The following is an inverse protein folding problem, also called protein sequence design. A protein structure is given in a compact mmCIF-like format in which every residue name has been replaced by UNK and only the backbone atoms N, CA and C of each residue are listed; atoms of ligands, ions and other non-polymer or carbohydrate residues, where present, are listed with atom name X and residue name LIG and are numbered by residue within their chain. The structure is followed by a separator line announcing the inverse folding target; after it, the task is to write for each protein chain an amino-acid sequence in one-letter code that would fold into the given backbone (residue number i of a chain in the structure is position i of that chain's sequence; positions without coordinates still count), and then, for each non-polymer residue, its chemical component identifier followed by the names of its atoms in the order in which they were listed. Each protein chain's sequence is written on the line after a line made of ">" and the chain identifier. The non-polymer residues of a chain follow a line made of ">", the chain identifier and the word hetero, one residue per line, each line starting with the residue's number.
data_IF_976101717276
#
_entry.id   IF_976101717276
#
_cell.length_a   1.000
_cell.length_b   1.000
_cell.length_c   1.000
_cell.angle_alpha   90.00
_cell.angle_beta   90.00
_cell.angle_gamma   90.00
#
_symmetry.space_group_name_H-M   'P 1'
#
loop_
_entity.id
_entity.type
_entity.pdbx_description
1 polymer ?
#
# COMPACT_ATOMS: atom_id res chain seq x y z
N UNK A 1 25.25 0.41 30.82
CA UNK A 1 24.66 -0.08 28.76
C UNK A 1 24.82 1.46 28.29
N UNK A 2 25.27 1.76 27.59
CA UNK A 2 25.36 2.62 26.81
C UNK A 2 23.93 2.64 25.84
N UNK A 3 22.36 2.57 25.76
CA UNK A 3 21.89 2.63 24.49
C UNK A 3 22.33 3.12 23.88
N UNK A 4 23.47 2.19 22.52
CA UNK A 4 23.59 3.05 21.17
C UNK A 4 22.29 3.07 20.40
N UNK A 5 22.14 4.76 19.78
CA UNK A 5 21.08 4.89 19.15
C UNK A 5 20.45 3.79 17.88
N UNK A 6 19.22 3.61 17.77
CA UNK A 6 18.58 2.44 16.89
C UNK A 6 18.89 3.59 15.65
N UNK A 7 19.22 2.84 14.67
CA UNK A 7 20.14 2.96 13.15
C UNK A 7 19.62 3.76 12.67
N UNK A 8 18.54 4.07 12.46
CA UNK A 8 17.08 4.78 11.46
C UNK A 8 17.35 7.03 12.64
N UNK A 9 17.64 6.79 13.75
CA UNK A 9 18.07 7.35 14.52
C UNK A 9 18.94 9.04 13.69
N UNK A 10 20.45 7.94 12.71
CA UNK A 10 21.58 8.80 12.64
C UNK A 10 21.78 8.40 10.88
N UNK A 11 20.80 6.87 10.65
CA UNK A 11 20.91 6.89 9.39
C UNK A 11 20.30 7.61 8.12
N UNK A 12 21.37 7.39 7.08
CA UNK A 12 20.75 8.23 5.32
C UNK A 12 19.46 7.12 4.69
N UNK A 13 18.48 7.63 4.35
CA UNK A 13 17.94 6.63 3.61
C UNK A 13 18.01 7.29 1.73
N UNK A 14 18.19 6.37 0.78
CA UNK A 14 17.90 7.06 -0.33
C UNK A 14 17.07 6.29 -1.07
N UNK A 15 16.42 7.37 -1.37
CA UNK A 15 14.94 6.41 -2.21
C UNK A 15 14.92 6.58 -3.45
N UNK A 16 14.49 5.46 -4.21
CA UNK A 16 14.59 4.74 -5.40
C UNK A 16 12.98 4.78 -6.24
N UNK A 17 12.93 5.08 -6.86
CA UNK A 17 12.01 5.02 -7.49
C UNK A 17 12.59 3.96 -9.01
N UNK A 18 11.92 2.65 -8.56
CA UNK A 18 12.25 1.49 -9.39
C UNK A 18 12.48 1.96 -11.28
N UNK A 19 11.25 2.12 -11.41
CA UNK A 19 10.94 2.31 -13.08
C UNK A 19 11.83 3.18 -13.69
N UNK A 20 12.33 3.89 -13.07
CA UNK A 20 13.23 5.34 -13.76
C UNK A 20 15.05 4.91 -13.33
N UNK A 21 15.20 4.23 -12.33
CA UNK A 21 16.31 3.68 -11.83
C UNK A 21 17.92 3.46 -12.49
N UNK A 22 17.21 2.16 -13.11
CA UNK A 22 18.26 1.73 -14.00
C UNK A 22 17.45 0.52 -14.64
N UNK A 23 17.22 0.41 -15.93
CA UNK A 23 17.58 -0.31 -17.21
C UNK A 23 18.52 -1.24 -17.18
N UNK A 24 17.90 -2.75 -17.27
CA UNK A 24 18.87 -3.81 -17.63
C UNK A 24 18.34 -5.13 -18.45
N UNK A 25 17.28 -4.53 -19.30
CA UNK A 25 16.56 -5.42 -19.84
C UNK A 25 16.24 -4.81 -21.69
N UNK A 26 16.25 -3.55 -21.27
CA UNK A 26 16.61 -2.95 -22.94
C UNK A 26 15.45 -2.12 -23.08
N UNK A 27 14.51 -2.88 -22.00
CA UNK A 27 12.57 -1.96 -22.19
C UNK A 27 12.28 -0.98 -22.00
N UNK A 28 13.24 -0.34 -21.52
CA UNK A 28 13.05 1.66 -21.31
C UNK A 28 12.62 1.70 -20.09
N UNK A 29 12.29 0.44 -19.00
CA UNK A 29 11.84 1.00 -17.80
C UNK A 29 12.74 0.37 -16.90
N UNK A 30 13.02 1.13 -16.13
CA UNK A 30 14.02 0.10 -14.60
C UNK A 30 13.97 -0.65 -14.05
N UNK A 31 14.20 -1.98 -13.35
CA UNK A 31 14.23 -2.79 -12.81
C UNK A 31 14.95 -2.96 -11.62
N UNK A 32 14.80 -4.48 -11.01
CA UNK A 32 15.46 -4.73 -9.63
C UNK A 32 16.31 -4.90 -9.72
N UNK A 33 17.00 -5.59 -10.53
CA UNK A 33 18.48 -6.00 -11.43
C UNK A 33 19.55 -4.70 -11.75
N UNK A 34 18.73 -3.56 -11.86
CA UNK A 34 19.39 -2.44 -12.08
C UNK A 34 19.59 -1.34 -10.74
N UNK A 35 18.92 -1.95 -9.46
CA UNK A 35 19.24 -1.68 -8.30
C UNK A 35 20.45 -2.35 -7.70
N UNK A 36 20.43 -3.57 -8.15
CA UNK A 36 21.31 -4.32 -7.66
C UNK A 36 22.82 -3.69 -8.34
N UNK A 37 22.70 -3.48 -9.56
CA UNK A 37 24.09 -2.53 -10.22
C UNK A 37 24.32 -1.90 -9.54
N UNK A 38 23.31 -1.35 -8.88
CA UNK A 38 24.25 0.34 -8.69
C UNK A 38 24.49 0.04 -6.79
N UNK A 39 24.36 -1.06 -6.00
CA UNK A 39 24.29 -0.96 -4.68
C UNK A 39 26.20 -0.84 -4.24
N UNK A 40 26.51 -1.13 -5.71
CA UNK A 40 28.47 -0.32 -4.95
C UNK A 40 28.54 1.14 -5.18
N UNK A 41 27.56 1.61 -5.82
CA UNK A 41 27.87 3.04 -5.63
C UNK A 41 26.45 3.84 -4.48
N UNK A 42 25.52 3.18 -4.14
CA UNK A 42 25.15 3.60 -2.60
C UNK A 42 25.96 2.94 -1.40
N UNK A 43 26.95 2.06 -2.02
CA UNK A 43 27.54 1.92 -0.68
C UNK A 43 28.88 3.16 -0.76
N UNK A 44 28.98 3.32 -1.65
CA UNK A 44 30.26 4.36 -1.62
C UNK A 44 29.72 5.74 -1.13
N UNK A 45 28.35 6.10 -1.62
CA UNK A 45 27.97 7.08 -1.02
C UNK A 45 27.01 7.58 0.49
N UNK A 46 27.52 6.26 0.81
CA UNK A 46 27.49 6.09 2.56
C UNK A 46 26.30 5.77 2.88
N UNK A 47 25.19 5.20 2.32
CA UNK A 47 23.85 5.26 2.14
C UNK A 47 23.54 4.00 3.37
N UNK A 48 22.89 3.89 4.44
CA UNK A 48 21.92 3.27 5.68
C UNK A 48 21.04 2.15 5.25
N UNK A 49 20.53 2.21 4.45
CA UNK A 49 18.94 1.97 3.52
C UNK A 49 18.80 2.33 2.17
N UNK A 50 18.10 1.91 1.72
CA UNK A 50 17.33 1.83 -0.01
C UNK A 50 15.90 2.15 0.77
N UNK A 51 15.19 2.67 0.57
CA UNK A 51 13.50 3.00 0.16
C UNK A 51 13.13 2.64 -1.16
N UNK A 52 12.26 1.40 -1.58
CA UNK A 52 11.66 1.30 -2.81
C UNK A 52 10.57 1.98 -2.83
N UNK A 53 10.15 3.16 -3.69
CA UNK A 53 8.41 3.18 -3.95
C UNK A 53 8.31 1.51 -4.36
N UNK A 54 6.35 1.56 -4.81
CA UNK A 54 5.81 0.13 -5.11
C UNK A 54 6.34 0.02 -6.37
N UNK A 55 6.63 -1.62 -6.02
CA UNK A 55 6.98 -2.70 -7.24
C UNK A 55 6.08 -4.09 -7.24
N UNK A 56 5.03 -4.09 -6.68
CA UNK A 56 4.15 -5.01 -6.59
C UNK A 56 3.58 -4.73 -7.96
N UNK A 57 2.57 -6.16 -8.04
CA UNK A 57 1.89 -6.13 -9.07
C UNK A 57 0.70 -5.34 -9.28
N UNK A 58 0.54 -4.46 -9.92
CA UNK A 58 -0.76 -3.11 -10.34
C UNK A 58 -0.69 -3.54 -11.19
N UNK A 59 -1.98 -2.40 -11.64
CA UNK A 59 -2.92 -1.98 -12.82
C UNK A 59 -1.67 -1.30 -13.44
N UNK A 60 -1.16 -0.23 -12.35
CA UNK A 60 -0.67 1.28 -12.62
C UNK A 60 -1.69 2.38 -12.69
N UNK A 61 -2.89 2.53 -12.30
CA UNK A 61 -3.53 3.55 -12.37
C UNK A 61 -3.52 4.77 -11.57
N UNK A 62 -2.49 4.15 -10.57
CA UNK A 62 -1.71 5.01 -9.37
C UNK A 62 -0.12 4.93 -9.35
N UNK A 63 0.15 4.56 -10.45
CA UNK A 63 1.76 4.64 -10.20
C UNK A 63 2.45 3.26 -9.38
N UNK A 64 1.73 2.47 -9.26
CA UNK A 64 1.79 1.19 -8.51
C UNK A 64 1.00 1.29 -7.07
N UNK A 65 0.33 2.19 -6.87
CA UNK A 65 0.19 2.43 -4.99
C UNK A 65 -1.56 2.06 -5.40
N UNK A 66 -2.25 1.55 -6.32
CA UNK A 66 -3.24 0.60 -6.56
C UNK A 66 -2.53 -1.24 -6.66
N UNK A 67 -2.53 -1.20 -5.51
CA UNK A 67 -1.70 -3.08 -5.68
C UNK A 67 -3.03 -4.01 -5.89
N UNK A 68 -2.79 -4.81 -6.80
CA UNK A 68 -3.07 -6.21 -6.85
C UNK A 68 -2.81 -7.34 -5.89
N UNK A 69 -1.63 -7.64 -5.99
CA UNK A 69 -1.00 -8.67 -5.81
C UNK A 69 0.10 -8.40 -4.68
N UNK A 70 -0.15 -8.20 -3.26
CA UNK A 70 1.03 -7.65 -2.09
C UNK A 70 2.25 -8.65 -1.96
N UNK A 71 2.27 -9.95 -2.78
CA UNK A 71 3.56 -10.79 -2.22
C UNK A 71 3.91 -11.09 -3.66
N UNK A 72 3.56 -10.70 -4.32
CA UNK A 72 4.28 -10.81 -5.70
C UNK A 72 5.13 -9.39 -6.13
N UNK A 73 6.17 -9.71 -7.20
CA UNK A 73 6.59 -8.69 -8.18
C UNK A 73 5.87 -8.49 -9.33
N UNK A 74 5.62 -6.98 -9.82
CA UNK A 74 5.44 -7.13 -10.92
C UNK A 74 6.03 -7.43 -11.85
N UNK A 75 5.73 -8.49 -12.96
CA UNK A 75 6.83 -8.90 -13.65
C UNK A 75 7.37 -7.96 -14.77
N UNK A 76 7.52 -6.62 -14.83
CA UNK A 76 8.18 -5.58 -15.33
C UNK A 76 9.38 -4.64 -14.06
N UNK A 77 9.81 -5.57 -13.20
CA UNK A 77 10.55 -4.96 -12.34
C UNK A 77 11.50 -6.38 -12.08
N UNK A 78 10.73 -7.62 -12.34
CA UNK A 78 11.23 -8.72 -12.33
C UNK A 78 10.77 -9.70 -11.31
N UNK A 79 11.76 -10.77 -10.74
CA UNK A 79 11.02 -11.89 -9.80
C UNK A 79 11.58 -11.82 -8.79
N UNK A 80 10.83 -12.68 -7.92
CA UNK A 80 10.96 -13.00 -6.17
C UNK A 80 12.78 -13.34 -5.99
N UNK A 81 13.10 -14.00 -6.84
CA UNK A 81 14.30 -14.49 -6.38
C UNK A 81 15.56 -13.46 -6.60
N UNK A 82 15.16 -12.43 -7.82
CA UNK A 82 15.54 -10.92 -8.11
C UNK A 82 15.36 -10.52 -7.27
N UNK A 83 14.27 -10.36 -5.86
CA UNK A 83 14.66 -9.58 -5.15
C UNK A 83 15.40 -9.68 -4.11
N UNK A 84 15.03 -10.85 -3.56
CA UNK A 84 15.79 -11.59 -2.76
C UNK A 84 17.59 -11.89 -2.31
N UNK A 85 17.73 -11.87 -4.37
CA UNK A 85 19.20 -11.54 -4.27
C UNK A 85 19.60 -10.17 -4.27
N UNK A 86 18.64 -8.94 -4.19
CA UNK A 86 18.68 -7.45 -3.77
C UNK A 86 19.12 -7.59 -2.46
N UNK A 87 18.18 -8.18 -1.66
CA UNK A 87 17.95 -8.11 -0.19
C UNK A 87 19.41 -8.77 -0.02
N UNK A 88 19.67 -9.60 0.06
CA UNK A 88 21.57 -10.32 -0.13
C UNK A 88 22.51 -9.54 -0.17
N UNK A 89 22.85 -8.72 -1.38
CA UNK A 89 23.60 -7.99 -1.89
C UNK A 89 23.86 -6.81 -1.24
N UNK A 90 22.56 -6.26 -0.33
CA UNK A 90 22.79 -4.72 -0.02
C UNK A 90 22.90 -5.10 1.58
N UNK A 91 22.95 -6.86 2.08
CA UNK A 91 22.79 -6.83 3.34
C UNK A 91 24.97 -6.86 3.47
N UNK A 92 25.01 -7.77 2.37
CA UNK A 92 26.72 -8.08 2.36
C UNK A 92 27.95 -6.39 2.47
N UNK A 93 26.69 -5.24 1.84
CA UNK A 93 27.58 -3.62 2.14
C UNK A 93 26.65 -3.13 3.03
N UNK A 94 26.26 -3.97 4.22
CA UNK A 94 25.55 -2.76 5.62
C UNK A 94 24.21 -2.32 4.79
N UNK A 95 23.44 -1.90 3.81
CA UNK A 95 22.69 -1.36 3.34
C UNK A 95 21.20 -2.18 3.78
N UNK A 96 20.35 -1.39 4.06
CA UNK A 96 18.75 -1.75 4.78
C UNK A 96 17.80 -1.34 3.64
N UNK A 97 16.94 -2.71 3.69
CA UNK A 97 15.84 -2.13 2.65
C UNK A 97 14.39 -1.86 3.28
N UNK A 98 14.20 -0.72 2.70
CA UNK A 98 12.83 -0.57 3.33
C UNK A 98 11.86 -0.28 1.81
N UNK A 99 10.05 -1.12 2.27
CA UNK A 99 9.32 -1.22 1.12
C UNK A 99 8.29 -0.21 1.32
N UNK A 100 7.52 0.61 0.43
CA UNK A 100 6.58 1.05 0.57
C UNK A 100 5.29 0.24 0.86
N UNK A 101 4.18 0.43 1.48
CA UNK A 101 2.85 -0.35 2.03
C UNK A 101 2.04 0.51 1.63
N UNK A 102 1.04 0.00 1.03
CA UNK A 102 -0.03 0.74 0.51
C UNK A 102 -1.39 -0.13 1.76
N UNK A 103 -1.71 0.24 2.55
CA UNK A 103 -2.53 -0.59 3.45
C UNK A 103 -4.05 -0.14 3.54
N UNK A 104 -3.88 1.01 3.40
CA UNK A 104 -5.28 2.01 3.18
C UNK A 104 -6.74 1.59 2.09
N UNK A 105 -6.00 0.55 0.54
CA UNK A 105 -6.64 0.19 -0.21
C UNK A 105 -6.35 -0.79 -1.18
N UNK A 106 -6.68 -1.39 -1.92
CA UNK A 106 -6.13 -2.34 -2.71
C UNK A 106 -6.59 -2.26 -4.36
N UNK A 107 -5.93 -2.49 -4.81
CA UNK A 107 -6.99 -2.84 -6.59
C UNK A 107 -8.05 -3.02 -6.48
N UNK A 108 -9.13 -2.74 -7.34
CA UNK A 108 -10.16 -3.31 -7.86
C UNK A 108 -10.13 -4.82 -8.32
N UNK A 109 -8.73 -4.63 -8.39
CA UNK A 109 -8.36 -5.89 -9.25
C UNK A 109 -7.09 -7.01 -8.17
N UNK A 110 -7.56 -6.44 -7.21
CA UNK A 110 -7.21 -7.98 -6.22
C UNK A 110 -8.18 -8.64 -5.96
N UNK A 111 -7.28 -9.93 -5.84
CA UNK A 111 -8.74 -10.67 -5.58
C UNK A 111 -9.39 -10.95 -4.25
N UNK A 112 -9.13 -10.30 -3.20
CA UNK A 112 -9.95 -9.83 -2.34
C UNK A 112 -11.14 -9.01 -2.98
N UNK A 113 -10.77 -8.11 -3.77
CA UNK A 113 -11.96 -7.46 -3.88
C UNK A 113 -12.79 -8.24 -5.05
N UNK A 114 -12.36 -8.59 -5.92
CA UNK A 114 -12.77 -9.64 -7.15
C UNK A 114 -13.62 -10.41 -6.53
N UNK A 115 -13.35 -11.48 -5.45
CA UNK A 115 -14.16 -12.03 -4.41
C UNK A 115 -15.20 -11.34 -3.27
N UNK A 116 -15.18 -9.99 -3.09
CA UNK A 116 -16.21 -9.64 -2.28
C UNK A 116 -17.09 -8.77 -3.54
N UNK A 117 -16.83 -8.84 -4.80
CA UNK A 117 -18.02 -8.68 -5.62
C UNK A 117 -18.85 -9.69 -5.55
N UNK A 118 -19.37 -10.75 -4.89
CA UNK A 118 -19.65 -11.70 -3.97
C UNK A 118 -20.79 -11.42 -2.76
N UNK A 119 -22.04 -11.12 -2.83
CA UNK A 119 -22.40 -10.64 -1.38
C UNK A 119 -22.07 -11.74 -0.15
N UNK A 120 -22.14 -13.12 -0.41
CA UNK A 120 -21.81 -14.07 0.16
C UNK A 120 -20.45 -14.69 0.36
N UNK A 121 -19.67 -13.88 0.28
CA UNK A 121 -17.85 -14.39 0.10
C UNK A 121 -17.62 -13.46 1.45
N UNK A 122 -16.85 -14.46 2.35
CA UNK A 122 -16.42 -14.52 3.53
C UNK A 122 -15.15 -12.98 3.15
N UNK A 123 -15.06 -12.40 2.18
CA UNK A 123 -14.43 -11.32 1.49
C UNK A 123 -15.15 -9.96 1.58
N UNK A 124 -15.95 -10.48 1.51
CA UNK A 124 -17.56 -9.08 1.11
C UNK A 124 -16.91 -8.00 2.46
N UNK A 125 -16.78 -8.32 3.17
CA UNK A 125 -16.23 -7.92 4.78
C UNK A 125 -15.22 -7.09 4.57
N UNK A 126 -14.01 -7.47 3.56
CA UNK A 126 -12.80 -6.93 3.34
C UNK A 126 -12.79 -5.39 3.15
N UNK A 127 -14.12 -5.05 2.29
CA UNK A 127 -14.50 -3.62 1.78
C UNK A 127 -15.60 -2.89 2.51
N UNK A 128 -15.22 -1.76 2.70
CA UNK A 128 -16.80 -0.64 2.92
C UNK A 128 -17.59 -1.02 1.95
N UNK A 129 -18.64 -1.64 2.13
CA UNK A 129 -20.07 -1.40 1.70
C UNK A 129 -21.12 -0.84 1.87
N UNK A 130 -21.50 0.28 1.46
CA UNK A 130 -22.96 0.13 2.18
C UNK A 130 -24.19 0.46 0.68
N UNK A 131 -25.49 0.70 1.67
CA UNK A 131 -26.58 0.93 1.09
C UNK A 131 -27.10 2.11 -0.13
N UNK A 132 -27.74 2.22 -1.08
CA UNK A 132 -27.57 3.40 -1.75
C UNK A 132 -28.68 3.53 -2.76
N UNK A 133 -28.96 4.27 -3.32
CA UNK A 133 -29.22 4.06 -5.10
C UNK A 133 -28.49 5.09 -5.88
N UNK A 134 -28.52 4.63 -7.40
CA UNK A 134 -27.13 5.12 -8.19
C UNK A 134 -26.53 6.56 -8.14
N UNK A 135 -27.44 7.28 -7.79
CA UNK A 135 -27.72 8.92 -7.95
C UNK A 135 -27.39 9.28 -6.54
N UNK A 136 -27.38 8.73 -5.59
CA UNK A 136 -27.51 8.95 -4.18
C UNK A 136 -26.53 8.06 -3.23
N UNK A 137 -25.31 8.68 -3.09
CA UNK A 137 -24.43 8.32 -2.73
C UNK A 137 -24.86 7.93 -0.79
N UNK A 138 -24.34 6.92 -0.10
CA UNK A 138 -24.10 6.85 1.55
C UNK A 138 -23.95 8.33 2.21
N UNK A 139 -23.46 8.79 1.63
CA UNK A 139 -23.16 10.71 2.02
C UNK A 139 -21.94 11.46 1.08
N UNK A 140 -21.83 12.82 1.54
CA UNK A 140 -21.16 13.16 0.58
C UNK A 140 -19.62 13.57 0.56
N UNK A 141 -19.18 12.71 1.00
CA UNK A 141 -17.93 12.75 1.22
C UNK A 141 -16.72 12.67 -0.04
N UNK A 142 -15.85 13.24 -0.58
CA UNK A 142 -15.09 13.34 -1.47
C UNK A 142 -13.83 12.46 -1.48
N UNK A 143 -14.13 12.08 -3.14
CA UNK A 143 -12.76 11.40 -3.35
C UNK A 143 -11.75 12.49 -3.40
N UNK A 144 -10.09 12.11 -2.81
CA UNK A 144 -8.71 13.06 -3.34
C UNK A 144 -8.92 13.21 -4.68
N UNK A 145 -8.84 12.40 -5.37
CA UNK A 145 -9.12 12.39 -7.12
C UNK A 145 -10.01 13.11 -7.85
N UNK A 146 -11.24 13.61 -6.76
CA UNK A 146 -12.57 14.40 -7.30
C UNK A 146 -13.83 12.97 -7.54
N UNK A 147 -14.71 13.81 -7.55
CA UNK A 147 -16.15 13.19 -7.93
C UNK A 147 -16.50 12.63 -5.71
N UNK A 148 -17.59 12.04 -6.01
CA UNK A 148 -17.83 11.19 -4.45
C UNK A 148 -16.27 9.93 -4.73
N UNK A 149 -16.50 10.11 -3.27
CA UNK A 149 -15.70 9.08 -2.75
C UNK A 149 -16.44 7.12 -2.55
N UNK A 150 -17.49 7.70 -3.41
CA UNK A 150 -18.50 5.97 -3.58
C UNK A 150 -18.79 5.90 -4.72
N UNK A 151 -18.60 4.66 -5.20
CA UNK A 151 -18.65 3.98 -6.35
C UNK A 151 -19.58 2.74 -6.32
N UNK A 152 -20.77 3.25 -7.00
CA UNK A 152 -21.87 2.57 -7.48
C UNK A 152 -21.04 0.80 -8.13
N UNK A 153 -22.18 0.00 -7.34
CA UNK A 153 -21.61 -1.51 -8.24
C UNK A 153 -23.18 -1.89 -8.14
N UNK A 154 -23.48 -1.84 -9.58
CA UNK A 154 -25.03 -2.20 -9.66
C UNK A 154 -25.24 -3.60 -9.60
N UNK A 155 -24.55 -4.80 -9.82
CA UNK A 155 -25.11 -6.38 -9.51
C UNK A 155 -25.03 -6.77 -8.42
N UNK A 156 -24.25 -5.84 -7.22
CA UNK A 156 -24.80 -5.59 -5.82
C UNK A 156 -25.31 -4.84 -5.32
N UNK A 157 -25.84 -3.60 -5.96
CA UNK A 157 -26.54 -2.73 -5.17
C UNK A 157 -26.12 -1.85 -4.63
N UNK A 158 -25.00 -1.43 -4.16
CA UNK A 158 -24.67 -1.06 -3.04
C UNK A 158 -23.40 -0.54 -3.91
N UNK A 159 -23.11 0.68 -2.78
CA UNK A 159 -22.15 1.48 -3.24
C UNK A 159 -20.63 0.78 -2.41
N UNK A 160 -19.40 0.69 -2.92
CA UNK A 160 -18.10 0.71 -2.01
C UNK A 160 -17.23 2.02 -1.88
N UNK A 161 -16.83 2.13 -0.84
CA UNK A 161 -16.05 3.46 -0.33
C UNK A 161 -14.54 3.18 -1.61
N UNK A 162 -13.84 4.40 -2.20
CA UNK A 162 -12.71 4.72 -2.60
C UNK A 162 -12.34 6.26 -2.17
N UNK A 163 -11.19 6.36 -1.18
CA UNK A 163 -11.09 7.59 -1.02
C UNK A 163 -10.17 8.42 -2.12
N UNK A 164 -9.64 7.59 -3.15
CA UNK A 164 -8.56 7.88 -4.15
C UNK A 164 -9.21 7.22 -5.40
N UNK A 165 -8.47 6.75 -6.56
CA UNK A 165 -9.24 6.56 -7.69
C UNK A 165 -10.06 5.59 -7.33
N UNK A 166 -11.26 5.41 -7.90
CA UNK A 166 -12.19 4.24 -8.16
C UNK A 166 -12.09 2.52 -8.08
N UNK A 167 -11.13 2.70 -9.29
CA UNK A 167 -10.16 1.22 -8.37
C UNK A 167 -9.04 1.08 -7.12
N UNK A 168 -9.10 1.99 -6.76
CA UNK A 168 -8.37 1.86 -5.10
C UNK A 168 -9.49 2.10 -4.09
N UNK A 169 -9.75 0.46 -3.88
CA UNK A 169 -11.37 0.47 -2.79
C UNK A 169 -10.33 0.56 -1.40
N UNK A 170 -11.02 1.33 -0.89
CA UNK A 170 -10.85 1.20 0.68
C UNK A 170 -10.97 0.07 1.39
N UNK A 171 -10.04 -0.62 1.77
CA UNK A 171 -10.04 -1.76 3.08
C UNK A 171 -10.85 -1.50 4.50
N UNK A 172 -11.66 -2.47 4.68
CA UNK A 172 -12.31 -2.29 5.65
C UNK A 172 -11.27 -2.38 7.19
N UNK A 173 -10.78 -1.54 7.66
CA UNK A 173 -10.24 -1.60 8.82
C UNK A 173 -10.61 -2.39 10.45
N UNK A 174 -11.90 -1.64 10.41
CA UNK A 174 -12.80 -2.58 11.22
C UNK A 174 -12.92 -3.79 11.68
N UNK A 175 -12.83 -4.97 10.18
CA UNK A 175 -12.63 -6.13 10.03
C UNK A 175 -11.10 -6.54 10.92
N UNK A 176 -11.10 -7.68 12.33
CA UNK A 176 -9.80 -7.81 12.14
C UNK A 176 -9.29 -9.17 11.32
N UNK A 177 -10.30 -9.86 10.51
CA UNK A 177 -9.63 -10.55 9.44
C UNK A 177 -8.66 -9.82 8.54
N UNK A 178 -9.38 -8.48 7.96
CA UNK A 178 -8.21 -8.06 7.49
C UNK A 178 -6.80 -7.48 7.72
N UNK A 179 -7.15 -6.84 9.28
CA UNK A 179 -5.69 -6.78 9.40
C UNK A 179 -4.75 -7.86 9.53
N UNK A 180 -5.45 -9.39 10.08
CA UNK A 180 -4.49 -9.98 10.32
C UNK A 180 -4.00 -10.85 9.21
N UNK A 181 -4.87 -10.41 7.54
CA UNK A 181 -4.11 -10.74 5.81
C UNK A 181 -3.09 -9.72 6.12
N UNK A 182 -3.13 -7.92 6.27
CA UNK A 182 -2.43 -7.32 6.09
C UNK A 182 -1.24 -7.70 7.06
N UNK A 183 -1.26 -8.27 8.00
CA UNK A 183 0.06 -8.48 9.37
C UNK A 183 0.92 -9.87 8.60
N UNK A 184 -0.05 -11.11 7.68
CA UNK A 184 0.58 -11.94 6.77
C UNK A 184 1.43 -11.31 5.66
N UNK A 185 1.15 -10.14 5.13
CA UNK A 185 1.84 -9.33 4.19
C UNK A 185 2.79 -9.13 4.50
N UNK A 186 3.25 -8.23 5.69
CA UNK A 186 4.23 -7.53 6.49
C UNK A 186 5.41 -8.74 6.70
N UNK A 187 4.79 -10.17 7.37
CA UNK A 187 5.16 -11.03 7.77
C UNK A 187 6.76 -11.63 6.65
N UNK A 188 5.21 -12.17 5.28
CA UNK A 188 6.14 -12.27 4.11
C UNK A 188 7.36 -11.48 3.49
N UNK A 189 7.28 -10.55 3.83
CA UNK A 189 8.61 -9.44 3.73
C UNK A 189 9.44 -9.61 4.51
N UNK A 190 8.90 -9.12 5.82
CA UNK A 190 10.26 -9.58 7.26
C UNK A 190 10.72 -10.67 6.95
N UNK A 191 10.37 -11.73 6.53
CA UNK A 191 11.16 -13.20 6.26
C UNK A 191 12.37 -12.97 5.40
N UNK A 192 11.50 -12.36 4.41
CA UNK A 192 12.77 -11.88 3.12
C UNK A 192 13.52 -10.97 3.98
N UNK A 193 14.38 -10.82 5.16
CA UNK A 193 14.79 -9.43 5.10
C UNK A 193 14.84 -7.76 4.99
N UNK A 194 13.53 -7.44 4.59
CA UNK A 194 13.09 -6.44 4.85
C UNK A 194 13.34 -5.56 5.97
N UNK A 195 13.77 -4.59 6.59
CA UNK A 195 14.25 -4.02 7.50
C UNK A 195 13.47 -2.82 7.82
N UNK A 196 11.97 -2.83 7.22
CA UNK A 196 11.36 -1.53 7.60
C UNK A 196 10.90 -1.29 6.21
N UNK A 197 9.63 -0.44 6.89
CA UNK A 197 8.11 0.01 5.52
C UNK A 197 7.97 1.14 6.39
N UNK A 198 7.86 1.89 4.77
CA UNK A 198 6.89 3.19 4.59
C UNK A 198 5.36 3.19 4.20
N UNK A 199 4.75 3.63 5.25
CA UNK A 199 3.42 2.82 5.70
C UNK A 199 2.60 4.25 4.85
N UNK A 200 2.24 4.21 3.51
CA UNK A 200 1.62 5.00 2.69
C UNK A 200 -0.06 5.09 3.46
N UNK A 201 -0.34 6.90 3.61
CA UNK A 201 -1.60 7.30 4.06
C UNK A 201 -2.44 6.53 5.20
N UNK A 202 -1.26 6.21 6.02
CA UNK A 202 -1.85 4.93 7.12
C UNK A 202 -2.90 5.67 8.36
N UNK A 203 -3.00 6.77 8.16
CA UNK A 203 -3.80 7.94 9.16
C UNK A 203 -4.58 8.36 8.59
N UNK A 204 -5.23 7.49 7.18
CA UNK A 204 -6.74 7.32 6.47
C UNK A 204 -7.16 5.75 6.99
N UNK A 205 -6.95 5.28 7.77
CA UNK A 205 -7.41 3.60 7.69
C UNK A 205 -8.36 3.40 8.50
N UNK A 206 -8.81 3.94 9.70
CA UNK A 206 -9.98 4.35 10.46
C UNK A 206 -10.99 5.42 10.04
N UNK A 207 -11.83 4.99 10.17
CA UNK A 207 -13.11 5.46 9.44
C UNK A 207 -14.45 5.53 10.54
N UNK A 208 -14.78 6.95 10.44
CA UNK A 208 -15.74 7.27 11.74
C UNK A 208 -17.36 6.19 10.99
N UNK A 209 -17.33 4.97 12.25
CA UNK A 209 -18.34 3.80 11.45
C UNK A 209 -20.10 4.07 11.46
N UNK A 210 -20.01 5.58 11.79
CA UNK A 210 -21.66 6.46 11.83
C UNK A 210 -21.54 6.71 10.06
N UNK A 211 -20.17 7.07 9.70
CA UNK A 211 -20.41 7.40 7.97
C UNK A 211 -21.39 8.86 8.14
N UNK A 212 -21.09 9.86 8.96
CA UNK A 212 -22.09 11.09 8.86
C UNK A 212 -21.49 11.78 7.37
N UNK A 213 -22.77 13.25 7.05
CA UNK A 213 -22.12 14.11 6.24
C UNK A 213 -21.19 14.83 6.80
N UNK A 214 -20.84 15.29 5.83
CA UNK A 214 -19.93 16.86 6.13
C UNK A 214 -20.23 18.07 5.35
N UNK A 215 -21.26 19.01 6.39
CA UNK A 215 -21.42 20.12 5.89
C UNK A 215 -20.41 21.06 5.79
N UNK A 216 -19.12 21.12 6.56
CA UNK A 216 -18.27 21.61 6.95
C UNK A 216 -16.89 21.57 5.56
N UNK A 217 -17.03 20.48 4.78
CA UNK A 217 -15.98 20.41 4.37
C UNK A 217 -16.18 18.76 2.93
N UNK A 218 -15.13 17.98 3.04
CA UNK A 218 -15.25 16.84 1.93
C UNK A 218 -15.22 15.10 2.87
N UNK A 219 -15.55 15.36 3.69
CA UNK A 219 -15.58 14.24 4.24
C UNK A 219 -14.31 13.83 5.39
N UNK A 220 -13.12 14.81 4.99
CA UNK A 220 -11.89 14.03 5.49
C UNK A 220 -11.88 13.99 7.15
N UNK A 221 -12.57 15.01 8.07
CA UNK A 221 -12.63 14.98 8.99
C UNK A 221 -13.13 13.50 10.11
N UNK A 222 -13.61 12.49 8.95
CA UNK A 222 -13.95 11.41 9.32
C UNK A 222 -13.17 10.15 9.73
N UNK A 223 -12.21 10.53 8.68
CA UNK A 223 -11.32 9.18 8.33
C UNK A 223 -9.80 9.92 8.22
N UNK A 224 -9.40 11.01 8.49
CA UNK A 224 -8.25 11.41 8.70
C UNK A 224 -8.07 11.55 10.33
N UNK A 225 -6.71 10.82 10.62
CA UNK A 225 -6.41 10.73 12.19
C UNK A 225 -7.89 9.50 12.79
N UNK A 226 -8.84 9.06 12.19
CA UNK A 226 -9.82 8.63 12.74
C UNK A 226 -9.66 8.09 13.92
N UNK A 227 -10.69 7.44 14.46
CA UNK A 227 -11.18 7.36 15.88
C UNK A 227 -10.24 6.24 16.70
N UNK A 228 -10.31 5.33 15.50
CA UNK A 228 -9.35 4.05 16.02
C UNK A 228 -7.64 4.26 15.45
N UNK A 229 -7.48 5.34 14.37
CA UNK A 229 -6.02 5.14 13.87
C UNK A 229 -4.79 4.75 15.13
N UNK A 230 -4.74 5.03 15.47
CA UNK A 230 -3.63 5.30 16.53
C UNK A 230 -3.89 3.69 17.22
N UNK A 231 -4.81 3.28 17.45
CA UNK A 231 -5.52 1.53 17.93
C UNK A 231 -4.62 0.82 17.46
N UNK A 232 -4.72 0.95 15.57
CA UNK A 232 -4.64 0.39 14.67
C UNK A 232 -2.79 0.19 14.49
N UNK A 233 -2.57 0.79 15.19
CA UNK A 233 -1.32 0.98 14.78
C UNK A 233 -0.20 0.78 15.56
N UNK A 234 -0.90 0.59 16.70
CA UNK A 234 0.01 0.01 18.32
C UNK A 234 -0.46 -1.39 18.63
N UNK A 235 -1.12 -1.87 17.91
CA UNK A 235 -1.71 -3.72 18.52
C UNK A 235 -1.58 -4.13 17.22
#
# INVERSE_FOLDING_TARGET
>A
MTNLPHWWQNGVIYQIYPKSFQDTTGSGTGDLRGVIQRLDYLHKLGVDAIWLTPFYVSPQVDNGYDVANYTAIDPTYGTLDDFDELVTQAKSRGIRIILDMVFNHTSTQHAWFREALNKESPYRQFYIWRDGEPETPPNNWRSKFGGSAWRWHAESEQYYLHLFAPEQADLNWENPAVRAELKKVCEFWADRGVDGLRLDVVNLISKDPRFPEDLDGDGRRFYTDGPRAHEFCTR
#
